data_IF_062871786427
#
_entry.id   IF_062871786427
#
_cell.length_a   1.000
_cell.length_b   1.000
_cell.length_c   1.000
_cell.angle_alpha   90.00
_cell.angle_beta   90.00
_cell.angle_gamma   90.00
#
_symmetry.space_group_name_H-M   'P 1'
#
loop_
_entity.id
_entity.type
_entity.pdbx_description
1 polymer ?
#
# COMPACT_ATOMS: atom_id res chain seq x y z
N UNK A 1 1.36 -12.04 5.65
CA UNK A 1 0.59 -10.75 5.54
C UNK A 1 0.32 -10.30 4.55
N UNK A 2 -1.12 -10.08 5.08
CA UNK A 2 -1.72 -9.88 3.10
C UNK A 2 -1.91 -7.79 2.97
N UNK A 3 -1.81 -7.63 1.28
CA UNK A 3 -1.99 -5.75 0.97
C UNK A 3 -3.12 -5.70 1.46
N UNK A 4 -3.54 -4.62 1.90
CA UNK A 4 -5.20 -3.84 1.90
C UNK A 4 -4.94 -2.48 1.11
N UNK A 5 -5.67 -2.19 0.28
CA UNK A 5 -5.52 -0.80 -0.70
C UNK A 5 -6.64 -0.06 0.19
N UNK A 6 -6.00 0.92 0.14
CA UNK A 6 -6.92 2.27 0.21
C UNK A 6 -7.92 2.30 -0.79
N UNK A 7 -8.75 3.34 0.00
CA UNK A 7 -10.29 3.87 -0.69
C UNK A 7 -9.53 4.77 -2.11
N UNK A 8 -8.66 5.03 -2.09
CA UNK A 8 -7.89 6.37 -3.21
C UNK A 8 -7.37 5.05 -4.67
N UNK A 9 -7.40 3.56 -3.98
CA UNK A 9 -6.93 2.82 -5.11
C UNK A 9 -8.27 2.10 -6.07
N UNK A 10 -7.72 1.66 -7.35
CA UNK A 10 -8.93 1.16 -7.74
C UNK A 10 -9.17 -0.59 -7.16
N UNK A 11 -10.60 -0.89 -6.74
CA UNK A 11 -10.31 -2.16 -6.21
C UNK A 11 -10.04 -3.15 -7.86
N UNK A 12 -10.20 -2.89 -8.77
CA UNK A 12 -9.87 -3.78 -10.00
C UNK A 12 -8.52 -4.04 -9.71
N UNK A 13 -7.30 -3.37 -9.37
CA UNK A 13 -6.09 -3.66 -9.15
C UNK A 13 -6.17 -5.41 -8.02
N UNK A 14 -7.55 -5.81 -7.56
CA UNK A 14 -7.11 -7.18 -7.30
C UNK A 14 -7.10 -8.00 -8.18
N UNK A 15 -7.76 -7.82 -8.91
CA UNK A 15 -7.89 -8.97 -9.73
C UNK A 15 -6.67 -8.81 -10.61
N UNK A 16 -5.99 -8.00 -11.27
CA UNK A 16 -5.03 -8.39 -11.91
C UNK A 16 -3.35 -8.11 -11.12
N UNK A 17 -3.34 -8.10 -9.85
CA UNK A 17 -2.45 -8.56 -9.01
C UNK A 17 -2.20 -9.47 -8.19
N UNK A 18 -3.45 -10.18 -8.53
CA UNK A 18 -3.61 -11.65 -7.38
C UNK A 18 -2.64 -12.62 -7.42
N UNK A 19 -1.98 -12.48 -8.74
CA UNK A 19 -1.08 -13.78 -8.90
C UNK A 19 0.43 -13.43 -7.63
N UNK A 20 0.60 -12.03 -7.81
CA UNK A 20 1.99 -11.20 -7.05
C UNK A 20 1.56 -11.48 -5.53
N UNK A 21 0.01 -10.65 -5.44
CA UNK A 21 0.33 -10.54 -3.96
C UNK A 21 -0.96 -11.13 -3.17
N UNK A 22 -0.95 -12.23 -3.44
CA UNK A 22 -2.14 -13.03 -2.84
C UNK A 22 -2.95 -12.45 -1.11
N UNK A 23 -4.03 -12.58 -1.61
CA UNK A 23 -4.74 -12.34 -0.39
C UNK A 23 -5.00 -10.78 -0.24
N UNK A 24 -4.69 -10.00 -1.27
CA UNK A 24 -4.66 -8.70 -1.24
C UNK A 24 -6.50 -8.30 -1.28
N UNK A 25 -6.70 -7.36 -0.17
CA UNK A 25 -8.64 -6.86 -0.59
C UNK A 25 -8.37 -5.50 -0.37
N UNK A 26 -9.13 -4.86 -0.29
CA UNK A 26 -9.64 -3.01 -1.01
C UNK A 26 -10.60 -3.26 1.04
N UNK A 27 -10.27 -1.66 0.95
CA UNK A 27 -11.46 -1.42 2.62
C UNK A 27 -12.68 -1.20 2.04
N UNK A 28 -13.05 -1.57 0.95
CA UNK A 28 -14.51 -1.57 1.00
C UNK A 28 -14.59 -3.02 1.08
N UNK A 29 -13.78 -4.27 0.94
CA UNK A 29 -14.15 -5.69 1.26
C UNK A 29 -14.10 -6.04 2.51
N UNK A 30 -13.83 -4.99 3.25
CA UNK A 30 -14.11 -5.36 4.74
C UNK A 30 -15.08 -4.36 5.67
N UNK A 31 -16.03 -3.61 4.92
CA UNK A 31 -16.43 -2.67 5.65
C UNK A 31 -16.51 -1.23 5.70
N UNK A 32 -14.85 -1.00 5.57
CA UNK A 32 -14.35 0.60 5.11
C UNK A 32 -14.31 1.67 4.64
N UNK A 33 -15.64 0.94 3.48
CA UNK A 33 -15.77 1.95 2.39
C UNK A 33 -15.72 3.42 3.20
N UNK A 34 -14.87 4.68 2.72
CA UNK A 34 -15.47 5.86 3.18
C UNK A 34 -14.87 5.91 4.79
N UNK A 35 -14.42 4.96 5.27
CA UNK A 35 -13.98 4.71 7.13
C UNK A 35 -12.70 6.04 6.97
N UNK A 36 -12.43 6.41 8.49
CA UNK A 36 -11.15 7.14 8.80
C UNK A 36 -10.13 6.84 8.71
N UNK A 37 -9.13 7.47 8.98
CA UNK A 37 -7.99 6.88 8.85
C UNK A 37 -7.43 6.17 9.45
N UNK A 38 -8.11 6.48 11.24
CA UNK A 38 -7.65 5.74 12.23
C UNK A 38 -8.69 4.30 12.30
N UNK A 39 -9.82 4.39 11.59
CA UNK A 39 -10.68 3.01 11.58
C UNK A 39 -9.57 2.05 10.70
N UNK A 40 -9.17 2.23 9.73
CA UNK A 40 -8.45 1.64 9.07
C UNK A 40 -7.26 1.17 9.42
N UNK A 41 -6.80 1.92 9.99
CA UNK A 41 -5.16 1.77 10.58
C UNK A 41 -5.47 0.40 11.60
N UNK A 42 -6.82 0.75 12.26
CA UNK A 42 -7.30 -0.67 13.51
C UNK A 42 -7.31 -1.66 13.00
N UNK A 43 -8.31 -1.53 11.92
CA UNK A 43 -8.41 -2.83 11.08
C UNK A 43 -7.24 -3.39 10.63
N UNK A 44 -6.72 -2.78 10.44
CA UNK A 44 -5.09 -3.20 9.54
C UNK A 44 -4.39 -4.43 10.48
N UNK A 45 -4.22 -3.36 11.91
CA UNK A 45 -3.49 -4.30 12.44
C UNK A 45 -2.33 -4.98 11.93
N UNK A 46 -2.19 -6.05 12.95
CA UNK A 46 -0.76 -7.21 12.39
C UNK A 46 -1.24 -8.15 11.65
N UNK A 47 -2.91 -7.54 10.64
CA UNK A 47 -3.21 -8.44 9.46
C UNK A 47 -2.68 -8.26 8.46
N UNK A 48 -2.17 -7.11 8.38
CA UNK A 48 -2.51 -6.51 6.96
C UNK A 48 -1.50 -5.17 6.75
N UNK A 49 -0.76 -4.98 5.53
CA UNK A 49 -0.23 -3.89 4.96
C UNK A 49 -0.68 -2.93 4.20
N UNK A 50 -0.96 -1.37 5.03
CA UNK A 50 -1.30 -0.87 4.05
C UNK A 50 -1.06 -0.32 3.16
N UNK A 51 -1.87 -0.32 1.87
CA UNK A 51 -1.03 0.14 0.47
C UNK A 51 -1.96 1.61 0.26
N UNK A 52 -1.25 2.82 0.76
CA UNK A 52 -2.12 3.85 0.15
C UNK A 52 -1.73 5.04 -1.04
N UNK A 53 -1.91 5.90 -1.10
CA UNK A 53 -1.23 7.36 -1.94
C UNK A 53 -1.36 8.57 -1.11
N UNK A 54 -2.33 8.24 0.39
CA UNK A 54 -2.45 9.37 0.64
C UNK A 54 -1.62 9.54 2.07
N UNK A 55 -0.48 10.70 2.01
CA UNK A 55 0.43 10.96 3.14
C UNK A 55 0.18 10.97 4.50
N UNK A 56 -1.18 10.82 5.13
CA UNK A 56 -1.64 11.20 6.00
C UNK A 56 -1.14 9.27 6.68
N UNK A 57 -1.48 8.32 5.70
CA UNK A 57 -0.92 7.28 6.80
C UNK A 57 0.78 6.84 6.89
N UNK A 58 1.21 7.56 5.96
CA UNK A 58 2.81 7.92 6.04
C UNK A 58 3.02 8.47 7.12
N UNK A 59 2.36 9.48 7.93
CA UNK A 59 2.32 10.48 8.81
C UNK A 59 2.06 9.61 9.88
N UNK A 60 1.15 9.05 10.36
CA UNK A 60 0.89 7.51 10.98
C UNK A 60 2.15 6.86 11.42
N UNK A 61 2.16 5.94 10.25
CA UNK A 61 3.28 5.45 10.60
C UNK A 61 4.40 5.69 11.42
N UNK A 62 4.70 6.99 10.96
CA UNK A 62 6.41 8.09 11.48
C UNK A 62 6.05 7.75 12.75
N UNK A 63 4.63 8.71 13.26
CA UNK A 63 4.10 8.83 14.88
C UNK A 63 3.88 7.97 15.76
N UNK A 64 3.15 6.72 14.85
CA UNK A 64 2.41 5.77 15.63
C UNK A 64 3.48 4.36 15.39
N UNK A 65 4.29 4.38 14.63
CA UNK A 65 5.14 3.04 14.40
C UNK A 65 4.40 2.50 13.71
N UNK A 66 4.76 0.68 13.94
CA UNK A 66 4.22 -0.40 13.38
C UNK A 66 4.31 -1.60 14.45
N UNK A 67 3.26 -2.52 14.07
CA UNK A 67 2.26 -2.58 13.32
C UNK A 67 1.29 -1.83 13.25
N UNK A 68 0.25 -1.41 11.65
CA UNK A 68 0.18 -2.13 10.41
C UNK A 68 1.69 -1.18 9.66
N UNK A 69 1.68 -1.96 9.24
CA UNK A 69 3.03 -1.42 7.77
C UNK A 69 2.54 -0.73 6.93
N UNK A 70 3.06 0.05 6.38
CA UNK A 70 2.67 0.92 5.23
C UNK A 70 3.70 1.30 4.17
N UNK A 71 2.99 1.21 2.76
CA UNK A 71 3.29 1.07 1.83
C UNK A 71 2.54 2.55 1.30
N UNK A 72 3.96 3.53 1.20
CA UNK A 72 3.13 4.78 0.50
C UNK A 72 3.42 4.70 -0.76
N UNK A 73 2.30 5.39 -2.02
CA UNK A 73 2.74 5.33 -3.39
C UNK A 73 3.16 6.74 -3.05
N UNK A 74 4.00 7.21 -3.26
CA UNK A 74 4.27 9.01 -3.42
C UNK A 74 4.13 9.15 -4.58
N UNK A 75 3.46 10.80 -5.07
CA UNK A 75 3.23 11.70 -5.84
C UNK A 75 2.48 10.23 -7.10
N UNK A 76 1.74 9.72 -6.62
CA UNK A 76 1.35 8.65 -7.21
C UNK A 76 -0.58 9.26 -7.86
N UNK A 77 -0.40 10.14 -8.85
CA UNK A 77 -1.60 10.16 -9.60
C UNK A 77 -1.98 10.09 -10.63
N UNK A 78 -1.98 8.74 -10.73
CA UNK A 78 -1.76 7.77 -11.76
C UNK A 78 -2.97 6.42 -12.23
N UNK A 79 -3.45 6.76 -13.45
CA UNK A 79 -4.23 5.79 -13.97
C UNK A 79 -4.06 4.48 -13.69
N UNK A 80 -5.08 3.29 -13.09
CA UNK A 80 -4.80 1.54 -12.80
C UNK A 80 -3.49 1.23 -13.64
N UNK A 81 -3.16 1.17 -14.82
CA UNK A 81 -2.19 0.62 -15.13
C UNK A 81 -1.11 0.95 -14.81
N UNK A 82 -0.73 1.95 -14.38
CA UNK A 82 0.39 2.76 -14.41
C UNK A 82 0.49 2.44 -12.74
N UNK A 83 -0.31 2.54 -11.97
CA UNK A 83 -0.40 1.92 -10.20
C UNK A 83 0.03 0.56 -10.53
N UNK A 84 -0.64 -0.63 -11.30
CA UNK A 84 -0.39 -1.63 -11.69
C UNK A 84 0.77 -1.76 -12.18
N UNK A 85 1.41 -1.17 -13.18
CA UNK A 85 2.91 -1.49 -13.13
C UNK A 85 3.70 -1.24 -12.36
N UNK A 86 3.72 -0.24 -11.17
CA UNK A 86 4.55 -0.23 -10.00
C UNK A 86 4.32 -0.69 -9.28
N UNK A 87 3.31 -1.12 -8.88
CA UNK A 87 3.02 -2.66 -8.07
C UNK A 87 3.86 -3.62 -7.98
N UNK A 88 3.98 -4.13 -9.58
CA UNK A 88 4.63 -5.12 -10.30
C UNK A 88 6.00 -5.11 -10.07
N UNK A 89 6.56 -3.92 -10.83
CA UNK A 89 7.76 -3.48 -11.02
C UNK A 89 8.90 -4.28 -9.10
N UNK A 90 7.91 -3.35 -8.18
CA UNK A 90 8.14 -3.30 -7.11
C UNK A 90 7.56 -4.56 -6.26
N UNK A 91 7.78 -5.96 -6.91
CA UNK A 91 7.11 -7.13 -5.83
C UNK A 91 7.97 -7.39 -4.83
N UNK A 92 9.07 -7.51 -5.59
CA UNK A 92 10.30 -8.11 -4.47
C UNK A 92 10.87 -7.48 -3.57
N UNK A 93 10.48 -6.20 -3.85
CA UNK A 93 10.90 -5.07 -2.42
C UNK A 93 9.73 -4.78 -1.50
N UNK A 94 8.55 -5.16 -2.13
CA UNK A 94 7.46 -5.12 -1.13
C UNK A 94 7.10 -6.21 -0.35
N UNK A 95 7.51 -7.40 -0.96
CA UNK A 95 7.08 -8.77 -0.12
C UNK A 95 8.62 -8.73 0.84
N UNK A 96 9.87 -8.26 0.46
CA UNK A 96 11.01 -7.73 1.68
C UNK A 96 10.57 -7.42 3.04
N UNK A 97 10.15 -6.07 2.59
CA UNK A 97 9.37 -5.27 3.19
C UNK A 97 8.78 -5.74 4.36
N UNK A 98 7.67 -6.88 3.71
CA UNK A 98 6.85 -7.54 4.63
C UNK A 98 7.57 -7.72 5.69
N UNK A 99 8.69 -9.06 5.46
CA UNK A 99 9.18 -9.78 5.99
C UNK A 99 10.35 -9.07 7.17
N UNK A 100 10.72 -7.70 6.46
CA UNK A 100 11.53 -6.66 7.83
C UNK A 100 10.78 -6.54 8.70
N UNK A 101 11.33 -7.42 9.88
CA UNK A 101 10.83 -6.70 11.61
C UNK A 101 11.47 -5.34 11.97
N UNK A 102 12.26 -4.70 11.13
CA UNK A 102 12.97 -3.23 11.31
C UNK A 102 12.15 -2.06 10.35
N UNK A 103 11.26 -2.63 9.85
CA UNK A 103 10.93 -1.20 8.80
C UNK A 103 9.38 -1.24 8.79
N UNK A 104 8.60 -0.38 8.90
CA UNK A 104 7.10 -0.07 9.08
C UNK A 104 6.77 0.86 7.85
N UNK A 105 7.67 1.28 7.25
CA UNK A 105 7.30 2.48 5.70
C UNK A 105 7.76 2.07 4.78
N UNK A 106 7.41 1.89 3.84
CA UNK A 106 8.05 2.08 2.44
C UNK A 106 7.65 3.15 1.75
N UNK A 107 8.12 3.96 1.06
CA UNK A 107 7.54 4.91 0.17
C UNK A 107 7.98 4.26 -1.24
N UNK A 108 7.03 4.04 -2.25
CA UNK A 108 7.56 3.59 -3.84
C UNK A 108 6.95 4.59 -4.10
N UNK A 109 8.02 4.88 -5.46
CA UNK A 109 7.46 6.45 -6.58
C UNK A 109 8.11 6.20 -7.55
N UNK A 110 7.05 6.10 -8.75
CA UNK A 110 7.12 5.89 -9.87
C UNK A 110 8.95 6.52 -10.31
N UNK A 111 9.58 5.58 -11.17
CA UNK A 111 10.78 6.10 -11.33
C UNK A 111 10.52 7.19 -12.66
N UNK A 112 10.93 8.57 -12.67
CA UNK A 112 11.38 9.11 -13.98
C UNK A 112 12.61 9.32 -14.48
N UNK A 113 12.46 9.30 -15.01
CA UNK A 113 13.12 9.21 -15.36
C UNK A 113 14.55 9.77 -14.95
N UNK A 114 14.26 9.76 -14.66
CA UNK A 114 15.29 10.02 -13.98
C UNK A 114 16.57 9.76 -14.34
N UNK A 115 15.80 9.96 -14.18
CA UNK A 115 16.82 9.94 -14.78
C UNK A 115 17.58 9.58 -14.25
N UNK A 116 17.45 9.80 -14.84
CA UNK A 116 18.47 9.66 -14.72
C UNK A 116 18.70 9.83 -15.04
N UNK A 117 19.00 10.24 -14.67
CA UNK A 117 19.91 10.59 -14.99
C UNK A 117 20.41 10.70 -14.89
#
# INVERSE_FOLDING_TARGET
MSLLLDENLSPRLLQRLSSLFPGMIHVRDVGLKQASDDAIWDRAGRSYTIVTTDADFAGMSQRLGWPPKVIHLEECDFPLRIIEELLRKNSVRISEFEKDSGAGLLAVRFPSDKSSR
#
